data_IF_164602216441
#
_entry.id   IF_164602216441
#
_cell.length_a   1.000
_cell.length_b   1.000
_cell.length_c   1.000
_cell.angle_alpha   90.00
_cell.angle_beta   90.00
_cell.angle_gamma   90.00
#
_symmetry.space_group_name_H-M   'P 1'
#
loop_
_entity.id
_entity.type
_entity.pdbx_description
1 polymer ?
#
# COMPACT_ATOMS: atom_id res chain seq x y z
N UNK A 1 17.36 2.80 -15.25
CA UNK A 1 16.50 3.69 -15.03
C UNK A 1 17.08 4.51 -14.41
N UNK A 2 16.51 6.01 -14.04
CA UNK A 2 16.86 7.16 -13.46
C UNK A 2 15.50 7.42 -12.57
N UNK A 3 16.09 8.53 -12.15
CA UNK A 3 14.39 9.54 -11.23
C UNK A 3 15.09 11.14 -10.78
N UNK A 4 14.33 11.87 -11.23
CA UNK A 4 15.10 13.61 -11.29
C UNK A 4 15.33 13.24 -9.47
N UNK A 5 16.48 14.16 -9.68
CA UNK A 5 16.85 14.58 -7.95
C UNK A 5 15.99 16.33 -8.10
N UNK A 6 16.31 16.96 -7.23
CA UNK A 6 15.17 17.76 -7.31
C UNK A 6 15.92 19.22 -7.45
N UNK A 7 16.52 19.24 -8.56
CA UNK A 7 16.92 20.35 -9.32
C UNK A 7 16.52 19.78 -10.74
N UNK A 8 15.18 18.63 -10.59
CA UNK A 8 15.29 18.26 -11.83
C UNK A 8 15.60 17.12 -12.55
N UNK A 9 17.51 16.86 -12.64
CA UNK A 9 18.17 16.00 -13.53
C UNK A 9 18.22 15.04 -12.77
N UNK A 10 18.04 14.09 -14.21
CA UNK A 10 17.73 12.38 -14.17
C UNK A 10 19.18 11.87 -13.76
N UNK A 11 18.93 11.05 -12.37
CA UNK A 11 20.28 11.11 -11.35
C UNK A 11 20.09 9.34 -11.27
N UNK A 12 20.55 8.21 -11.57
CA UNK A 12 20.41 6.76 -11.22
C UNK A 12 20.43 6.96 -9.86
N UNK A 13 19.04 6.52 -8.85
CA UNK A 13 19.01 5.70 -8.00
C UNK A 13 19.48 4.37 -7.45
N UNK A 14 19.83 4.47 -6.50
CA UNK A 14 20.27 2.97 -5.94
C UNK A 14 19.25 1.90 -6.20
N UNK A 15 19.36 0.77 -6.74
CA UNK A 15 17.88 -0.10 -7.01
C UNK A 15 17.95 -0.66 -5.91
N UNK A 16 16.04 -0.92 -5.76
CA UNK A 16 15.66 -1.58 -4.90
C UNK A 16 15.86 -3.27 -4.35
N UNK A 17 16.95 -3.80 -5.16
CA UNK A 17 17.51 -5.22 -5.41
C UNK A 17 18.74 -5.13 -4.58
N UNK A 18 19.55 -3.76 -4.65
CA UNK A 18 20.74 -3.73 -3.79
C UNK A 18 20.27 -3.27 -2.63
N UNK A 19 19.34 -3.21 -1.98
CA UNK A 19 18.89 -3.06 -0.71
C UNK A 19 18.46 -4.03 0.28
N UNK A 20 18.17 -4.86 -0.63
CA UNK A 20 17.40 -6.53 0.42
C UNK A 20 17.80 -7.60 -0.12
N UNK A 21 18.67 -7.83 -1.09
CA UNK A 21 19.14 -9.23 -1.42
C UNK A 21 20.24 -9.67 -0.69
N UNK A 22 20.36 -11.38 -0.54
CA UNK A 22 20.33 -12.22 0.38
C UNK A 22 22.11 -12.52 0.18
N UNK A 23 22.83 -11.28 -0.73
CA UNK A 23 24.15 -11.38 -1.55
C UNK A 23 24.94 -10.68 -1.90
N UNK A 24 24.39 -9.19 -1.64
CA UNK A 24 25.29 -8.11 -2.15
C UNK A 24 26.04 -7.40 -1.14
N UNK A 25 27.30 -7.90 -0.77
CA UNK A 25 28.23 -6.27 0.08
C UNK A 25 28.84 -5.35 -0.48
N UNK A 26 28.58 -5.21 -1.53
CA UNK A 26 28.72 -3.69 -2.24
C UNK A 26 27.53 -2.97 -2.12
N UNK A 27 27.24 -3.23 -0.74
CA UNK A 27 26.32 -1.56 -0.82
C UNK A 27 26.69 -0.68 -0.16
N UNK A 28 27.33 0.78 -0.63
CA UNK A 28 27.83 1.84 -0.02
C UNK A 28 26.71 2.94 1.18
N UNK A 29 25.64 2.02 1.44
CA UNK A 29 25.35 2.79 2.88
C UNK A 29 25.58 1.87 3.75
N UNK A 30 25.65 2.63 5.17
CA UNK A 30 25.75 2.26 6.71
C UNK A 30 25.62 1.32 7.18
N UNK A 31 25.77 0.35 7.52
CA UNK A 31 24.72 -0.95 8.13
C UNK A 31 23.59 -0.56 8.65
N UNK A 32 23.57 0.66 9.37
CA UNK A 32 22.48 1.49 9.93
C UNK A 32 20.61 2.16 9.18
N UNK A 33 21.68 2.52 7.95
CA UNK A 33 20.83 3.11 7.34
C UNK A 33 19.89 1.83 6.20
N UNK A 34 21.15 0.86 5.91
CA UNK A 34 20.50 -0.39 5.20
C UNK A 34 19.40 -0.85 6.42
N UNK A 35 19.63 -1.52 7.78
CA UNK A 35 18.89 -1.94 8.16
C UNK A 35 17.55 -1.35 8.67
N UNK A 36 17.54 -0.07 8.17
CA UNK A 36 16.55 1.10 8.66
C UNK A 36 15.50 0.89 7.31
N UNK A 37 15.93 1.40 5.76
CA UNK A 37 15.89 0.97 4.68
C UNK A 37 15.07 -0.11 4.67
N UNK A 38 15.94 -1.54 4.94
CA UNK A 38 15.59 -2.46 4.20
C UNK A 38 14.56 -3.15 5.37
N UNK A 39 14.18 -2.53 6.36
CA UNK A 39 12.90 -2.78 7.70
C UNK A 39 11.74 -1.83 7.20
N UNK A 40 12.20 -0.59 6.23
CA UNK A 40 10.82 0.06 5.50
C UNK A 40 10.61 -0.65 4.22
N UNK A 41 11.71 -1.47 3.41
CA UNK A 41 11.43 -1.95 1.90
C UNK A 41 10.71 -3.76 2.19
N UNK A 42 10.98 -4.20 3.42
CA UNK A 42 10.41 -5.29 3.66
C UNK A 42 9.41 -5.16 4.52
N UNK A 43 8.60 -4.50 5.19
CA UNK A 43 7.36 -4.39 6.37
C UNK A 43 6.80 -2.86 5.68
N UNK A 44 6.92 -2.39 4.64
CA UNK A 44 5.83 -1.12 3.96
C UNK A 44 5.25 -1.93 2.59
N UNK A 45 5.54 -1.66 1.74
CA UNK A 45 4.67 -1.76 0.16
C UNK A 45 4.65 -2.52 -0.09
N UNK A 46 5.55 -3.40 -0.30
CA UNK A 46 5.16 -4.96 -1.08
C UNK A 46 3.91 -5.43 -0.65
N UNK A 47 3.56 -5.62 0.86
CA UNK A 47 1.94 -6.33 0.48
C UNK A 47 1.00 -5.05 -0.11
N UNK A 48 1.17 -4.22 0.28
CA UNK A 48 -0.06 -3.41 -0.95
C UNK A 48 0.11 -3.42 -2.08
N UNK A 49 1.25 -3.75 -2.90
CA UNK A 49 1.42 -3.98 -4.09
C UNK A 49 1.11 -5.68 -4.82
N UNK A 50 1.85 -6.03 -3.66
CA UNK A 50 2.57 -7.73 -4.33
C UNK A 50 1.23 -8.42 -3.49
N UNK A 51 0.14 -8.23 -2.93
CA UNK A 51 -0.64 -8.87 -2.87
C UNK A 51 -1.89 -8.62 -3.97
N UNK A 52 -1.99 -7.27 -4.19
CA UNK A 52 -2.91 -7.59 -5.19
C UNK A 52 -2.18 -8.11 -6.71
N UNK A 53 -0.91 -7.73 -6.45
CA UNK A 53 0.16 -8.35 -7.76
C UNK A 53 -0.32 -9.99 -7.50
N UNK A 54 -0.17 -10.63 -6.95
CA UNK A 54 -0.12 -12.19 -6.54
C UNK A 54 -1.95 -12.34 -6.67
N UNK A 55 -2.29 -11.77 -6.43
CA UNK A 55 -4.06 -12.02 -6.37
C UNK A 55 -4.37 -12.06 -7.83
N UNK A 56 -3.95 -10.87 -9.05
CA UNK A 56 -4.03 -10.74 -9.88
C UNK A 56 -3.02 -11.31 -10.88
N UNK A 57 -2.04 -12.25 -10.40
CA UNK A 57 -1.26 -13.45 -11.03
C UNK A 57 -2.00 -14.65 -11.06
N UNK A 58 -2.89 -14.89 -10.02
CA UNK A 58 -3.84 -16.03 -9.12
C UNK A 58 -4.85 -16.11 -10.24
N UNK A 59 -5.52 -14.91 -10.35
CA UNK A 59 -6.58 -14.64 -10.87
C UNK A 59 -6.96 -14.75 -12.43
N UNK A 60 -5.30 -14.33 -13.28
CA UNK A 60 -4.90 -14.58 -14.37
C UNK A 60 -4.71 -16.42 -14.64
N UNK A 61 -4.31 -17.07 -13.63
CA UNK A 61 -3.77 -18.39 -14.01
C UNK A 61 -4.99 -19.11 -13.97
N UNK A 62 -6.34 -18.49 -13.10
CA UNK A 62 -7.71 -19.17 -13.29
C UNK A 62 -8.07 -18.92 -14.85
N UNK A 63 -8.13 -17.70 -15.29
CA UNK A 63 -8.63 -16.85 -16.43
C UNK A 63 -7.71 -17.85 -17.56
N UNK A 64 -6.85 -17.72 -17.54
CA UNK A 64 -6.13 -18.57 -18.44
C UNK A 64 -6.32 -20.40 -18.33
N UNK A 65 -6.09 -21.16 -17.04
CA UNK A 65 -6.52 -22.22 -17.18
C UNK A 65 -7.86 -22.70 -17.85
N UNK A 66 -8.92 -21.74 -17.26
CA UNK A 66 -10.09 -22.02 -17.62
C UNK A 66 -10.49 -21.94 -19.52
N UNK A 67 -9.92 -20.49 -19.70
CA UNK A 67 -10.18 -20.56 -21.45
C UNK A 67 -8.95 -21.66 -22.64
N UNK A 68 -8.04 -21.97 -21.67
CA UNK A 68 -7.70 -23.19 -22.06
C UNK A 68 -8.24 -24.39 -22.76
N UNK A 69 -8.73 -24.74 -21.00
CA UNK A 69 -10.14 -25.76 -21.47
C UNK A 69 -11.45 -25.58 -22.68
N UNK A 70 -11.71 -24.57 -22.18
CA UNK A 70 -12.38 -23.95 -23.14
C UNK A 70 -11.93 -24.28 -25.13
N UNK A 71 -10.30 -24.05 -25.12
CA UNK A 71 -9.70 -23.88 -26.08
C UNK A 71 -9.89 -24.91 -26.73
N UNK A 72 -9.41 -25.91 -25.35
CA UNK A 72 -9.49 -27.81 -26.58
C UNK A 72 -10.89 -28.28 -26.92
N UNK A 73 -11.54 -28.13 -26.42
CA UNK A 73 -13.53 -28.24 -26.65
C UNK A 73 -13.40 -27.58 -27.94
N UNK A 74 -13.17 -26.10 -27.77
CA UNK A 74 -13.40 -25.29 -29.39
C UNK A 74 -13.16 -25.54 -30.58
N UNK A 75 -11.33 -26.12 -30.27
CA UNK A 75 -10.78 -26.33 -31.64
C UNK A 75 -11.16 -27.60 -31.90
N UNK A 76 -11.76 -28.55 -31.21
CA UNK A 76 -12.35 -29.78 -31.46
C UNK A 76 -13.60 -29.96 -31.83
N UNK A 77 -14.87 -28.69 -31.54
CA UNK A 77 -15.86 -28.53 -32.48
C UNK A 77 -16.33 -27.77 -33.64
N UNK A 78 -15.68 -26.66 -34.01
CA UNK A 78 -15.00 -25.63 -34.89
C UNK A 78 -13.73 -25.42 -35.47
N UNK A 79 -13.94 -26.02 -36.78
CA UNK A 79 -12.88 -26.27 -38.05
C UNK A 79 -12.31 -25.11 -38.32
N UNK A 80 -12.88 -23.86 -37.83
CA UNK A 80 -12.48 -22.51 -38.88
C UNK A 80 -12.65 -21.49 -38.10
N UNK A 81 -12.76 -21.37 -36.50
CA UNK A 81 -12.14 -19.80 -36.22
C UNK A 81 -10.38 -20.22 -35.70
N UNK A 82 -9.77 -18.79 -36.36
CA UNK A 82 -8.01 -18.83 -36.06
C UNK A 82 -7.86 -19.63 -34.45
N UNK A 83 -7.25 -19.98 -34.15
CA UNK A 83 -6.37 -20.76 -33.12
C UNK A 83 -6.08 -19.59 -32.14
N UNK A 84 -5.18 -18.20 -33.29
CA UNK A 84 -4.77 -17.12 -32.87
C UNK A 84 -5.54 -16.17 -31.69
N UNK A 85 -7.03 -16.21 -31.88
CA UNK A 85 -7.63 -15.21 -30.88
C UNK A 85 -7.64 -16.07 -29.46
N UNK A 86 -7.41 -16.89 -29.53
CA UNK A 86 -7.50 -17.90 -28.29
C UNK A 86 -6.29 -17.48 -27.25
N UNK A 87 -5.23 -16.92 -27.99
CA UNK A 87 -3.60 -16.58 -27.10
C UNK A 87 -3.81 -14.91 -26.90
N UNK A 88 -4.46 -14.35 -27.43
CA UNK A 88 -5.05 -13.11 -27.02
C UNK A 88 -5.14 -12.43 -25.51
N UNK A 89 -5.93 -13.13 -24.91
CA UNK A 89 -6.18 -13.00 -23.33
C UNK A 89 -5.24 -13.42 -22.64
N UNK A 90 -4.18 -14.48 -23.13
CA UNK A 90 -2.79 -14.40 -22.33
C UNK A 90 -1.60 -13.61 -22.62
N UNK A 91 -1.63 -12.79 -23.90
CA UNK A 91 -0.74 -11.51 -24.32
C UNK A 91 -1.53 -10.35 -23.09
N UNK A 92 -2.96 -10.15 -23.55
CA UNK A 92 -3.35 -8.66 -23.12
C UNK A 92 -3.24 -8.43 -22.02
N UNK A 93 -3.15 -9.76 -20.64
CA UNK A 93 -2.90 -9.53 -19.44
C UNK A 93 -1.50 -9.15 -18.70
N UNK A 94 -0.24 -10.48 -19.39
CA UNK A 94 0.98 -9.60 -19.16
C UNK A 94 1.53 -7.68 -19.21
N UNK A 95 0.79 -7.34 -20.98
CA UNK A 95 0.94 -6.33 -21.43
C UNK A 95 -0.05 -5.57 -20.69
N UNK A 96 -1.15 -5.77 -19.99
CA UNK A 96 -1.23 -4.68 -18.85
C UNK A 96 -0.86 -4.85 -18.06
N UNK A 97 -0.20 -5.86 -17.07
CA UNK A 97 0.60 -5.72 -15.74
C UNK A 97 1.78 -5.14 -15.74
N UNK A 98 2.41 -5.30 -16.79
CA UNK A 98 3.72 -4.94 -16.92
C UNK A 98 4.10 -3.46 -16.72
N UNK A 99 3.03 -2.55 -17.49
CA UNK A 99 3.21 -1.22 -16.64
C UNK A 99 2.64 -0.63 -15.54
N UNK A 100 1.82 -1.17 -15.06
CA UNK A 100 1.61 -1.32 -13.67
C UNK A 100 2.45 -1.39 -12.66
N UNK A 101 3.59 -2.60 -12.81
CA UNK A 101 4.35 -3.03 -12.07
C UNK A 101 5.42 -2.13 -12.32
N UNK A 102 5.76 -1.64 -13.54
CA UNK A 102 6.66 -0.34 -13.79
C UNK A 102 6.55 0.37 -13.17
N UNK A 103 5.37 1.38 -13.26
CA UNK A 103 4.76 2.60 -12.83
C UNK A 103 4.49 2.38 -11.00
N UNK A 104 3.88 1.27 -10.72
CA UNK A 104 4.08 0.96 -9.11
C UNK A 104 5.40 0.97 -8.48
N UNK A 105 6.77 0.20 -9.22
CA UNK A 105 8.13 -0.03 -9.16
C UNK A 105 8.55 1.91 -9.14
N UNK A 106 8.11 2.46 -9.96
CA UNK A 106 8.33 3.68 -10.50
C UNK A 106 7.96 4.92 -8.75
N UNK A 107 7.22 4.91 -8.87
CA UNK A 107 6.38 5.28 -7.76
C UNK A 107 7.17 5.19 -6.22
N UNK A 108 7.73 4.09 -6.00
CA UNK A 108 8.39 3.18 -4.85
C UNK A 108 9.91 3.96 -4.91
N UNK A 109 10.66 3.99 -6.09
CA UNK A 109 11.56 4.49 -6.63
C UNK A 109 11.81 6.23 -5.43
N UNK A 110 10.90 7.07 -5.84
CA UNK A 110 11.31 8.31 -5.31
C UNK A 110 10.68 8.22 -4.17
N UNK A 111 10.10 7.30 -3.56
CA UNK A 111 9.90 7.21 -1.85
C UNK A 111 11.25 6.40 -1.35
N UNK A 112 11.59 5.71 -2.08
CA UNK A 112 13.46 5.15 -1.57
C UNK A 112 13.81 5.88 -1.52
N UNK A 113 14.43 6.72 -2.62
CA UNK A 113 15.46 7.84 -2.65
C UNK A 113 15.16 8.37 -1.24
N UNK A 114 13.96 9.50 -1.24
CA UNK A 114 13.30 10.45 -0.10
C UNK A 114 13.67 9.60 1.32
N UNK A 115 13.55 8.11 1.64
CA UNK A 115 13.88 7.77 2.96
C UNK A 115 15.14 7.77 2.91
N UNK A 116 16.06 7.77 2.13
CA UNK A 116 17.84 7.62 2.12
C UNK A 116 18.11 8.95 2.27
N UNK A 117 17.47 9.56 1.34
CA UNK A 117 17.88 11.57 1.56
C UNK A 117 17.35 11.98 3.36
N UNK A 118 16.58 11.46 3.71
CA UNK A 118 15.85 12.04 4.99
C UNK A 118 16.84 11.02 6.64
N UNK A 119 17.54 9.82 5.69
CA UNK A 119 18.76 9.39 6.58
C UNK A 119 19.72 9.61 6.53
N UNK A 120 19.71 11.05 6.33
CA UNK A 120 21.43 12.06 5.55
C UNK A 120 22.32 11.26 4.57
N UNK A 121 22.10 10.75 3.76
CA UNK A 121 22.63 9.88 3.10
C UNK A 121 22.15 10.34 1.42
N UNK A 122 23.17 10.42 0.77
CA UNK A 122 22.80 10.27 -0.77
C UNK A 122 21.99 9.07 -1.31
N UNK A 123 20.80 9.26 -2.34
CA UNK A 123 19.91 8.45 -2.65
C UNK A 123 20.73 7.85 -4.10
N UNK A 124 21.53 8.47 -4.19
CA UNK A 124 22.38 7.62 -5.45
C UNK A 124 23.60 7.23 -5.74
N UNK A 125 24.23 7.59 -4.73
CA UNK A 125 25.60 6.97 -4.10
C UNK A 125 25.94 6.24 -2.36
N UNK A 126 24.98 6.85 -1.95
CA UNK A 126 24.76 6.81 -0.26
C UNK A 126 25.95 7.15 0.53
N UNK A 127 26.53 8.14 -0.17
CA UNK A 127 27.53 9.13 0.74
C UNK A 127 26.77 9.85 1.67
N UNK A 128 27.34 10.26 2.82
CA UNK A 128 26.70 10.76 3.76
C UNK A 128 26.20 12.71 3.36
N UNK A 129 25.32 13.30 3.72
CA UNK A 129 25.33 14.39 3.13
C UNK A 129 24.82 14.90 4.56
N UNK A 130 25.29 14.74 5.89
CA UNK A 130 25.45 15.19 6.88
C UNK A 130 26.59 16.54 7.34
N UNK A 131 26.44 17.50 7.45
CA UNK A 131 27.42 18.48 7.56
C UNK A 131 28.10 18.96 5.72
N UNK A 132 27.24 18.74 5.02
CA UNK A 132 27.45 19.05 3.34
C UNK A 132 26.36 20.48 3.36
N UNK A 133 27.38 21.79 2.74
CA UNK A 133 26.55 23.12 3.01
C UNK A 133 25.76 23.15 2.07
N UNK A 134 24.22 23.44 2.09
CA UNK A 134 23.60 23.54 0.89
C UNK A 134 24.03 24.52 -0.31
N UNK A 135 23.71 24.03 -1.62
CA UNK A 135 23.69 25.49 -2.40
C UNK A 135 22.69 26.28 -2.14
N UNK A 136 23.12 27.82 -3.03
CA UNK A 136 22.37 28.79 -3.23
C UNK A 136 20.12 29.13 -3.28
N UNK A 137 20.50 27.55 -3.75
CA UNK A 137 19.21 27.39 -4.02
C UNK A 137 18.44 26.17 -2.81
N UNK A 138 19.03 26.04 -1.83
CA UNK A 138 18.60 25.19 -0.80
C UNK A 138 18.88 23.78 -1.10
N UNK A 139 19.44 23.37 -1.81
CA UNK A 139 19.93 22.10 -2.49
C UNK A 139 21.39 21.79 -1.57
N UNK A 140 21.72 20.14 -1.03
CA UNK A 140 22.60 20.21 -0.69
C UNK A 140 23.12 18.83 -2.08
N UNK A 141 24.22 19.78 -2.85
CA UNK A 141 24.75 18.89 -3.69
C UNK A 141 25.90 17.95 -3.43
N UNK A 142 25.62 16.24 -3.44
CA UNK A 142 26.80 15.50 -3.37
C UNK A 142 27.65 15.46 -3.73
N UNK A 143 28.87 15.48 -3.21
CA UNK A 143 30.12 15.78 -3.72
C UNK A 143 30.60 14.47 -4.51
N UNK A 144 30.76 13.47 -4.06
CA UNK A 144 30.77 12.11 -4.54
C UNK A 144 30.20 11.96 -6.49
N UNK A 145 28.86 12.62 -6.36
CA UNK A 145 28.08 11.97 -7.99
C UNK A 145 27.47 12.92 -8.70
N UNK A 146 27.37 14.39 -7.17
CA UNK A 146 26.54 15.51 -7.92
C UNK A 146 25.32 15.77 -7.94
N UNK A 147 24.74 14.95 -7.82
CA UNK A 147 23.25 14.88 -7.19
C UNK A 147 22.57 15.73 -6.22
N UNK A 148 21.43 16.37 -7.05
CA UNK A 148 21.21 17.25 -5.62
C UNK A 148 19.79 17.32 -4.84
N UNK A 149 19.61 17.29 -3.37
CA UNK A 149 18.94 16.43 -2.76
C UNK A 149 18.46 17.76 -1.63
N UNK A 150 17.08 18.64 -1.40
CA UNK A 150 16.85 19.64 -0.91
C UNK A 150 16.16 18.80 0.88
N UNK A 151 17.45 19.20 1.36
CA UNK A 151 17.63 18.87 2.75
C UNK A 151 16.51 19.66 3.75
N UNK A 152 16.22 20.54 3.36
CA UNK A 152 15.53 22.03 3.98
C UNK A 152 14.05 21.28 4.12
N UNK A 153 13.73 20.19 3.89
CA UNK A 153 12.66 19.72 3.81
C UNK A 153 12.49 19.13 4.88
N UNK A 154 13.69 19.06 6.21
CA UNK A 154 13.87 18.25 6.91
C UNK A 154 14.02 19.43 7.77
N UNK A 155 13.01 19.21 9.29
CA UNK A 155 12.78 20.03 10.25
C UNK A 155 14.47 20.46 10.81
N UNK A 156 14.88 21.45 10.83
CA UNK A 156 16.46 21.73 11.13
C UNK A 156 16.70 21.76 12.42
N UNK A 157 16.04 20.70 13.31
CA UNK A 157 16.31 20.56 14.76
C UNK A 157 16.67 19.11 15.04
N UNK A 158 18.24 18.62 15.09
CA UNK A 158 18.71 17.32 14.93
C UNK A 158 17.87 16.36 16.20
N UNK A 159 17.24 17.23 16.67
CA UNK A 159 16.48 16.21 18.16
C UNK A 159 15.18 15.58 17.44
N UNK A 160 14.96 15.54 16.41
CA UNK A 160 13.71 15.23 15.56
C UNK A 160 13.88 14.17 15.23
N UNK A 161 14.62 12.86 15.51
CA UNK A 161 14.16 11.47 14.83
C UNK A 161 12.76 11.07 15.14
N UNK A 162 12.13 11.99 16.15
CA UNK A 162 10.63 11.83 16.63
C UNK A 162 9.51 12.27 15.60
N UNK A 163 9.85 13.56 14.84
CA UNK A 163 8.81 14.18 14.12
C UNK A 163 9.03 14.15 12.25
N UNK A 164 9.80 13.25 11.84
CA UNK A 164 9.89 12.77 10.52
C UNK A 164 8.20 12.56 10.02
N UNK A 165 7.03 12.63 10.40
CA UNK A 165 6.04 12.17 9.93
C UNK A 165 5.25 12.20 8.73
N UNK A 166 5.59 13.37 7.47
CA UNK A 166 4.15 14.10 7.81
C UNK A 166 3.96 14.03 6.28
N UNK A 167 4.79 13.36 5.30
CA UNK A 167 4.31 13.37 3.41
C UNK A 167 3.53 12.59 3.16
N UNK A 168 2.80 12.41 2.14
CA UNK A 168 1.58 12.02 1.71
C UNK A 168 0.07 10.92 2.35
N UNK A 169 -0.64 11.20 2.70
CA UNK A 169 -1.71 10.70 3.34
C UNK A 169 -2.90 9.96 2.60
N UNK A 170 -3.67 9.43 2.95
CA UNK A 170 -4.60 8.95 2.26
C UNK A 170 -5.95 9.33 3.44
N UNK A 171 -7.08 10.09 3.12
CA UNK A 171 -8.11 10.41 3.93
C UNK A 171 -8.46 9.63 4.90
N UNK A 172 -9.39 9.37 5.83
CA UNK A 172 -10.24 8.88 6.78
C UNK A 172 -11.35 9.68 7.36
N UNK A 173 -12.42 9.23 7.28
CA UNK A 173 -12.97 10.52 7.88
C UNK A 173 -13.12 9.96 9.98
N UNK A 174 -13.15 10.92 10.25
CA UNK A 174 -13.08 10.99 11.89
C UNK A 174 -14.67 10.97 12.19
N UNK A 175 -14.73 11.39 13.31
CA UNK A 175 -16.24 10.51 14.21
C UNK A 175 -17.05 12.31 14.12
N UNK A 176 -16.05 12.67 13.80
CA UNK A 176 -17.17 14.24 13.19
C UNK A 176 -17.24 14.32 11.73
N UNK A 177 -17.10 13.41 11.13
CA UNK A 177 -17.16 13.17 9.59
C UNK A 177 -16.07 13.93 8.70
N UNK A 178 -15.11 14.71 9.36
CA UNK A 178 -14.17 15.55 8.88
C UNK A 178 -12.96 14.54 7.66
N UNK A 179 -12.86 14.60 6.81
CA UNK A 179 -11.98 14.34 5.91
C UNK A 179 -10.37 14.71 6.59
N UNK A 180 -9.49 13.59 7.43
CA UNK A 180 -8.50 13.87 8.09
C UNK A 180 -7.83 12.80 7.37
N UNK A 181 -6.13 13.77 6.99
CA UNK A 181 -4.86 12.35 6.30
C UNK A 181 -4.76 11.65 7.46
N UNK A 182 -5.47 10.12 7.13
CA UNK A 182 -4.59 9.07 8.12
C UNK A 182 -2.91 9.09 8.22
N UNK A 183 -2.79 8.61 8.93
CA UNK A 183 -1.19 8.27 9.79
C UNK A 183 -1.22 6.55 8.73
N UNK A 184 -0.45 6.38 7.64
CA UNK A 184 -0.24 5.66 6.64
C UNK A 184 -0.12 4.52 7.38
N UNK A 185 -1.15 3.29 7.30
CA UNK A 185 -1.62 2.08 8.24
C UNK A 185 0.10 1.39 8.72
N UNK A 186 1.06 1.75 7.81
CA UNK A 186 2.72 1.12 8.63
C UNK A 186 2.50 1.55 9.68
N UNK A 187 2.11 2.46 10.63
CA UNK A 187 2.64 2.93 11.75
C UNK A 187 2.01 2.36 12.81
N UNK A 188 0.70 2.13 12.52
CA UNK A 188 -0.16 0.90 13.46
C UNK A 188 0.28 -0.18 14.00
N UNK A 189 1.25 -1.23 13.03
CA UNK A 189 1.67 -2.76 13.25
C UNK A 189 0.58 -3.48 13.59
N UNK A 190 -0.73 -3.41 13.53
CA UNK A 190 -1.69 -4.13 13.99
C UNK A 190 -1.42 -6.01 13.19
N UNK A 191 -1.22 -5.93 12.57
CA UNK A 191 -0.50 -7.69 12.06
C UNK A 191 0.48 -8.11 12.61
N UNK A 192 0.18 -9.62 13.07
CA UNK A 192 1.46 -10.30 14.08
C UNK A 192 2.37 -10.42 12.80
N UNK A 193 3.53 -9.95 13.23
CA UNK A 193 4.66 -10.15 12.36
C UNK A 193 5.43 -9.34 11.80
N UNK A 194 4.90 -7.69 11.67
CA UNK A 194 5.21 -6.75 11.42
C UNK A 194 5.73 -5.52 12.49
N UNK A 195 6.90 -5.31 12.43
CA UNK A 195 7.47 -4.22 13.43
C UNK A 195 7.18 -2.52 13.12
N UNK A 196 6.41 -2.54 14.06
CA UNK A 196 5.38 -1.11 14.21
C UNK A 196 6.35 -0.03 14.17
N UNK A 197 6.26 1.51 13.80
CA UNK A 197 7.06 2.83 14.36
C UNK A 197 6.37 3.35 15.23
N UNK A 198 6.07 2.58 16.32
CA UNK A 198 5.66 2.22 17.94
C UNK A 198 6.99 2.88 18.10
N UNK A 199 7.65 4.00 19.06
CA UNK A 199 9.02 4.11 18.97
C UNK A 199 9.74 3.14 20.03
N UNK A 200 10.79 2.78 19.95
CA UNK A 200 10.88 1.39 21.14
C UNK A 200 10.42 1.35 22.02
N UNK A 201 10.81 2.70 22.81
CA UNK A 201 9.88 2.65 24.36
C UNK A 201 8.35 2.11 24.37
N UNK A 202 7.89 2.35 23.14
CA UNK A 202 6.47 1.64 23.16
C UNK A 202 5.85 0.56 23.61
N UNK A 203 7.21 -0.19 22.75
CA UNK A 203 6.79 -1.37 22.41
C UNK A 203 7.08 -1.96 23.26
N UNK A 204 7.25 -2.14 24.90
CA UNK A 204 6.86 -2.88 26.16
C UNK A 204 5.93 -2.24 26.48
N UNK A 205 5.15 -1.17 26.42
CA UNK A 205 3.78 -0.28 27.18
C UNK A 205 2.27 -1.18 26.40
N UNK A 206 2.63 -0.73 24.98
CA UNK A 206 1.77 -1.70 24.66
C UNK A 206 1.57 -3.25 24.49
N UNK A 207 1.49 -3.82 25.48
CA UNK A 207 1.22 -5.35 25.31
C UNK A 207 0.49 -5.37 24.21
N UNK A 208 1.91 -6.52 23.50
CA UNK A 208 1.18 -6.84 21.85
C UNK A 208 0.42 -8.28 22.86
N UNK A 209 -1.10 -7.67 22.73
CA UNK A 209 -2.24 -8.52 23.09
C UNK A 209 -2.26 -9.19 21.87
N UNK A 210 -2.11 -10.19 21.69
CA UNK A 210 -2.16 -11.03 20.69
C UNK A 210 -3.39 -10.90 20.12
N UNK A 211 -3.44 -10.12 18.88
CA UNK A 211 -4.51 -9.59 18.47
C UNK A 211 -5.76 -10.39 18.44
N UNK A 212 -6.81 -9.60 19.32
CA UNK A 212 -7.92 -10.25 19.70
C UNK A 212 -8.30 -11.46 19.16
N UNK A 213 -8.26 -12.88 19.19
CA UNK A 213 -8.87 -13.68 18.30
C UNK A 213 -10.28 -13.39 17.77
N UNK A 214 -11.28 -12.90 18.24
CA UNK A 214 -12.05 -11.98 17.83
C UNK A 214 -11.61 -11.21 16.85
N UNK A 215 -10.87 -10.18 16.96
CA UNK A 215 -10.69 -9.05 15.91
C UNK A 215 -10.15 -9.81 14.51
N UNK A 216 -8.66 -11.41 14.46
CA UNK A 216 -8.87 -11.79 13.48
C UNK A 216 -10.00 -12.34 12.80
N UNK A 217 -10.61 -12.81 13.68
CA UNK A 217 -11.99 -14.11 13.20
C UNK A 217 -12.80 -12.69 12.55
N UNK A 218 -13.19 -11.62 12.83
CA UNK A 218 -13.99 -10.52 12.01
C UNK A 218 -13.22 -10.34 11.12
N UNK A 219 -11.68 -10.06 10.63
CA UNK A 219 -11.45 -9.45 9.61
C UNK A 219 -11.44 -11.19 8.69
N UNK A 220 -10.84 -11.82 9.03
CA UNK A 220 -11.20 -13.60 8.53
C UNK A 220 -12.81 -13.96 7.63
N UNK A 221 -13.52 -13.44 8.41
CA UNK A 221 -15.30 -13.36 8.32
C UNK A 221 -15.36 -12.40 6.90
N UNK A 222 -15.07 -11.47 7.39
CA UNK A 222 -15.01 -10.31 6.06
C UNK A 222 -14.84 -10.26 5.02
N UNK A 223 -13.14 -10.72 4.73
CA UNK A 223 -12.44 -11.30 4.07
C UNK A 223 -13.28 -12.83 3.51
N UNK A 224 -13.65 -13.51 4.17
CA UNK A 224 -14.11 -15.17 3.12
C UNK A 224 -15.96 -14.43 2.89
N UNK A 225 -16.60 -13.34 3.68
CA UNK A 225 -18.09 -12.99 2.84
C UNK A 225 -18.16 -12.08 1.57
N UNK A 226 -16.60 -11.54 1.34
CA UNK A 226 -16.39 -11.17 0.18
C UNK A 226 -15.79 -11.83 -0.95
N UNK A 227 -15.16 -13.28 -0.67
CA UNK A 227 -14.69 -13.85 -1.52
C UNK A 227 -15.41 -14.54 -1.87
N UNK A 228 -16.39 -15.44 -1.25
CA UNK A 228 -17.65 -16.01 -1.49
C UNK A 228 -18.53 -14.83 -2.11
N UNK A 229 -19.09 -13.70 -2.37
CA UNK A 229 -19.27 -13.20 -3.42
C UNK A 229 -19.00 -12.69 -4.37
N UNK A 230 -18.10 -12.89 -4.65
CA UNK A 230 -16.68 -12.70 -5.95
C UNK A 230 -17.26 -14.03 -6.97
N UNK A 231 -16.93 -15.15 -5.42
CA UNK A 231 -16.98 -16.34 -6.27
C UNK A 231 -18.57 -16.66 -6.55
N UNK A 232 -19.67 -16.43 -5.88
CA UNK A 232 -21.30 -16.32 -6.23
C UNK A 232 -21.41 -15.46 -8.07
N UNK A 233 -20.75 -14.38 -7.70
CA UNK A 233 -20.54 -13.23 -9.13
C UNK A 233 -20.73 -14.23 -10.14
N UNK A 234 -19.07 -14.33 -10.23
CA UNK A 234 -18.49 -15.70 -11.30
C UNK A 234 -19.71 -16.81 -11.47
N UNK A 235 -19.84 -17.32 -10.94
CA UNK A 235 -21.16 -18.74 -11.05
C UNK A 235 -22.51 -18.07 -12.03
N UNK A 236 -22.97 -17.01 -10.97
CA UNK A 236 -24.00 -16.29 -11.62
C UNK A 236 -23.75 -15.55 -13.04
N UNK A 237 -22.81 -15.05 -13.55
CA UNK A 237 -22.27 -15.06 -14.56
C UNK A 237 -21.96 -15.65 -15.88
N UNK A 238 -21.39 -16.63 -15.63
CA UNK A 238 -21.40 -18.19 -16.30
C UNK A 238 -22.83 -18.88 -16.28
N UNK A 239 -23.52 -19.22 -15.61
CA UNK A 239 -24.73 -19.94 -15.65
C UNK A 239 -25.79 -18.81 -16.21
N UNK A 240 -26.00 -17.58 -16.10
CA UNK A 240 -26.17 -16.52 -16.51
C UNK A 240 -26.46 -15.65 -18.01
N UNK A 241 -25.31 -14.42 -17.61
CA UNK A 241 -24.96 -13.74 -18.38
C UNK A 241 -23.70 -14.15 -19.29
N UNK A 242 -23.61 -14.83 -19.43
CA UNK A 242 -22.86 -15.62 -20.75
C UNK A 242 -23.56 -16.44 -21.58
N UNK A 243 -25.18 -17.06 -21.36
CA UNK A 243 -26.09 -17.55 -22.43
C UNK A 243 -26.96 -16.65 -22.80
N UNK A 244 -26.95 -15.51 -21.73
CA UNK A 244 -27.43 -13.92 -22.18
C UNK A 244 -27.39 -13.61 -23.12
N UNK A 245 -25.62 -12.91 -23.15
CA UNK A 245 -25.35 -12.38 -24.29
C UNK A 245 -25.31 -13.19 -25.67
N UNK A 246 -25.60 -14.81 -25.32
CA UNK A 246 -25.51 -15.38 -27.13
C UNK A 246 -27.11 -15.03 -27.63
N UNK A 247 -27.98 -14.50 -26.55
CA UNK A 247 -29.29 -14.23 -27.54
C UNK A 247 -29.58 -12.79 -28.02
N UNK A 248 -28.45 -12.24 -27.81
CA UNK A 248 -28.92 -11.01 -27.84
C UNK A 248 -28.00 -10.14 -29.84
N UNK A 249 -27.85 -11.29 -30.50
CA UNK A 249 -27.24 -11.09 -31.59
C UNK A 249 -26.23 -10.06 -32.24
N UNK A 250 -25.13 -9.88 -30.69
CA UNK A 250 -24.16 -8.73 -31.01
C UNK A 250 -23.17 -9.95 -31.97
N UNK A 251 -22.37 -8.88 -32.69
CA UNK A 251 -21.08 -9.10 -33.48
C UNK A 251 -20.12 -10.50 -32.20
N UNK A 252 -19.39 -11.09 -33.04
CA UNK A 252 -18.63 -12.10 -32.31
C UNK A 252 -17.62 -11.21 -31.29
N UNK A 253 -16.68 -9.92 -31.79
CA UNK A 253 -16.05 -9.69 -31.13
C UNK A 253 -16.70 -8.87 -30.25
N UNK A 254 -17.85 -8.06 -29.92
CA UNK A 254 -18.66 -7.46 -29.04
C UNK A 254 -19.18 -8.91 -27.90
N UNK A 255 -19.29 -9.80 -27.66
CA UNK A 255 -19.70 -10.77 -27.37
C UNK A 255 -18.25 -11.44 -26.63
N UNK A 256 -17.35 -11.16 -27.07
CA UNK A 256 -16.23 -11.84 -26.49
C UNK A 256 -15.57 -10.74 -25.29
N UNK A 257 -15.67 -9.62 -26.22
CA UNK A 257 -14.97 -8.57 -25.03
C UNK A 257 -15.98 -8.26 -23.74
N UNK A 258 -17.44 -8.29 -24.25
CA UNK A 258 -18.33 -8.30 -23.24
C UNK A 258 -18.13 -9.52 -22.01
N UNK A 259 -17.93 -10.94 -22.50
CA UNK A 259 -17.36 -12.05 -21.99
C UNK A 259 -16.82 -11.07 -20.97
N UNK A 260 -15.38 -11.22 -21.33
CA UNK A 260 -14.18 -10.74 -20.01
C UNK A 260 -14.82 -9.43 -19.07
N UNK A 261 -15.05 -8.38 -20.22
CA UNK A 261 -15.33 -7.21 -19.23
C UNK A 261 -16.22 -7.37 -17.84
N UNK A 262 -17.89 -7.49 -18.47
CA UNK A 262 -18.51 -7.78 -17.33
C UNK A 262 -17.80 -9.06 -15.69
N UNK A 263 -17.86 -9.92 -15.67
CA UNK A 263 -17.06 -10.55 -14.67
C UNK A 263 -15.99 -9.99 -14.50
N UNK A 264 -15.38 -9.02 -14.76
CA UNK A 264 -14.15 -8.44 -13.99
C UNK A 264 -14.66 -7.57 -14.02
N UNK A 265 -15.74 -6.29 -13.77
CA UNK A 265 -16.14 -5.23 -13.34
C UNK A 265 -15.66 -4.71 -12.17
N UNK A 266 -16.62 -5.88 -11.10
CA UNK A 266 -16.51 -5.95 -9.41
C UNK A 266 -15.35 -5.83 -8.96
N UNK A 267 -14.40 -6.12 -9.20
CA UNK A 267 -12.85 -6.41 -8.77
C UNK A 267 -12.87 -4.97 -8.44
N UNK A 268 -12.63 -3.83 -8.84
CA UNK A 268 -11.83 -2.69 -8.19
C UNK A 268 -12.69 -2.02 -7.07
N UNK A 269 -14.29 -2.31 -7.74
CA UNK A 269 -15.01 -1.99 -6.21
C UNK A 269 -15.12 -2.95 -5.15
N UNK A 270 -14.51 -3.93 -4.92
CA UNK A 270 -14.28 -4.69 -4.05
C UNK A 270 -12.57 -4.67 -3.41
N UNK A 271 -11.93 -4.54 -4.45
CA UNK A 271 -10.59 -3.96 -3.85
C UNK A 271 -11.04 -2.63 -3.11
N UNK A 272 -11.20 -1.56 -3.61
CA UNK A 272 -11.64 -0.19 -2.66
C UNK A 272 -12.28 -0.54 -1.55
N UNK A 273 -13.45 -0.95 -1.28
CA UNK A 273 -14.28 -1.90 -0.22
C UNK A 273 -13.13 -2.56 0.97
N UNK A 274 -12.43 -3.88 0.48
CA UNK A 274 -11.20 -4.10 1.34
C UNK A 274 -10.34 -3.01 1.93
N UNK A 275 -9.95 -2.10 1.39
CA UNK A 275 -9.27 -0.74 1.50
C UNK A 275 -9.96 -0.20 2.42
N UNK A 276 -10.78 0.25 2.02
CA UNK A 276 -12.06 1.29 3.02
C UNK A 276 -12.43 0.25 4.37
N UNK A 277 -12.64 -0.67 4.52
CA UNK A 277 -12.82 -1.58 5.63
C UNK A 277 -11.70 -2.23 6.54
N UNK A 278 -10.88 -2.07 5.29
CA UNK A 278 -9.67 -2.26 6.28
C UNK A 278 -9.15 -1.13 7.35
N UNK A 279 -9.42 0.21 6.77
CA UNK A 279 -8.95 1.21 7.63
C UNK A 279 -9.54 1.79 8.28
N UNK A 280 -11.44 1.56 8.50
CA UNK A 280 -11.84 1.82 9.61
C UNK A 280 -11.29 1.09 11.07
N UNK A 281 -11.00 -0.54 10.77
CA UNK A 281 -10.62 -1.64 11.28
C UNK A 281 -9.32 -0.87 12.00
N UNK A 282 -7.81 -0.17 11.37
CA UNK A 282 -6.90 0.29 11.67
C UNK A 282 -6.94 1.28 12.96
N UNK A 283 -8.11 2.04 12.57
CA UNK A 283 -8.35 3.17 13.05
C UNK A 283 -9.05 2.89 14.28
N UNK A 284 -9.86 2.19 14.72
CA UNK A 284 -10.73 1.79 15.86
C UNK A 284 -10.09 0.89 16.89
N UNK A 285 -8.82 0.31 16.28
CA UNK A 285 -8.10 -0.20 17.17
C UNK A 285 -6.83 0.82 17.63
N UNK A 286 -6.40 1.47 17.11
CA UNK A 286 -5.34 2.71 17.68
C UNK A 286 -5.93 3.84 18.24
N UNK A 287 -7.36 4.48 18.14
CA UNK A 287 -8.26 5.01 19.24
C UNK A 287 -8.26 4.22 20.47
N UNK A 288 -8.89 2.75 20.55
CA UNK A 288 -9.27 2.05 21.22
C UNK A 288 -7.63 1.68 22.11
N UNK A 289 -6.77 2.07 21.63
CA UNK A 289 -5.54 2.12 22.60
C UNK A 289 -4.88 3.21 23.08
N UNK A 290 -6.08 4.36 22.59
CA UNK A 290 -5.25 5.78 23.16
C UNK A 290 -4.65 6.62 22.15
N UNK A 291 -4.23 6.29 20.92
CA UNK A 291 -3.26 6.86 20.52
C UNK A 291 -4.55 6.96 19.52
N UNK A 292 -4.14 8.21 18.15
CA UNK A 292 -4.29 9.42 16.95
C UNK A 292 -4.26 8.32 15.33
N UNK A 293 -5.34 7.81 15.15
CA UNK A 293 -5.59 7.38 13.95
C UNK A 293 -4.60 8.02 12.54
N UNK A 294 -4.83 9.22 13.09
CA UNK A 294 -4.19 10.55 11.84
C UNK A 294 -2.72 10.50 12.28
N UNK A 295 -1.99 10.53 12.96
CA UNK A 295 -0.89 10.90 13.07
C UNK A 295 0.15 9.81 14.14
N UNK A 296 -1.01 9.07 15.17
CA UNK A 296 0.29 7.86 15.87
C UNK A 296 0.30 8.69 17.49
N UNK A 297 -0.21 9.85 17.24
CA UNK A 297 -0.10 10.80 19.14
C UNK A 297 -0.61 9.88 19.76
N UNK A 298 -0.26 10.11 21.06
CA UNK A 298 -0.59 9.33 21.99
C UNK A 298 -1.88 10.27 22.80
N UNK A 299 -3.07 10.10 23.06
CA UNK A 299 -4.18 10.42 23.55
C UNK A 299 -4.59 10.17 24.93
N UNK A 300 -4.18 9.57 25.50
CA UNK A 300 -4.44 9.07 27.30
C UNK A 300 -4.92 10.70 27.92
N UNK A 301 -4.02 11.62 27.61
CA UNK A 301 -4.33 12.66 28.42
C UNK A 301 -4.88 14.06 28.49
N UNK A 302 -5.50 13.85 26.84
CA UNK A 302 -6.31 14.74 26.18
C UNK A 302 -7.54 14.40 26.42
N UNK A 303 -8.18 15.75 27.17
CA UNK A 303 -9.35 15.98 27.60
C UNK A 303 -10.06 15.70 26.47
N UNK A 304 -11.63 14.80 26.25
CA UNK A 304 -12.81 14.87 26.06
C UNK A 304 -13.23 16.27 25.14
N UNK A 305 -13.41 16.52 24.39
CA UNK A 305 -14.04 17.94 23.89
C UNK A 305 -15.87 17.63 24.15
N UNK A 306 -16.48 18.79 24.59
CA UNK A 306 -18.35 18.73 24.95
C UNK A 306 -18.78 17.05 23.87
N UNK A 307 -18.52 17.15 22.61
CA UNK A 307 -19.15 15.93 21.80
C UNK A 307 -18.82 14.41 22.37
N UNK A 308 -17.75 14.06 23.30
CA UNK A 308 -17.42 13.26 23.60
C UNK A 308 -15.83 12.69 22.37
N UNK A 309 -15.36 13.50 21.83
CA UNK A 309 -14.66 13.26 20.75
C UNK A 309 -12.82 13.85 21.55
N UNK A 310 -12.08 13.16 21.14
CA UNK A 310 -10.68 13.92 22.16
C UNK A 310 -9.93 13.99 20.73
N UNK A 311 -9.51 15.53 20.45
CA UNK A 311 -9.01 15.77 19.44
C UNK A 311 -7.71 15.86 19.53
N UNK A 312 -6.90 15.36 18.37
CA UNK A 312 -5.34 15.27 18.86
C UNK A 312 -5.02 16.65 18.53
N UNK A 313 -3.91 17.15 19.68
CA UNK A 313 -3.53 18.23 19.57
C UNK A 313 -2.34 18.16 18.21
N UNK A 314 -1.73 17.83 17.84
CA UNK A 314 -0.48 17.28 16.71
C UNK A 314 -1.25 17.63 15.37
N UNK A 315 -2.90 16.86 15.00
CA UNK A 315 -2.92 17.02 13.61
C UNK A 315 -4.37 17.18 13.82
N UNK A 316 -5.00 17.81 14.96
CA UNK A 316 -6.30 18.40 14.79
C UNK A 316 -7.69 17.20 14.62
N UNK A 317 -7.46 16.04 14.90
CA UNK A 317 -8.30 14.75 14.39
C UNK A 317 -8.84 14.42 15.56
N UNK A 318 -10.74 14.46 15.23
CA UNK A 318 -11.28 13.81 16.41
C UNK A 318 -11.79 12.53 16.48
N UNK A 319 -11.38 11.60 17.52
CA UNK A 319 -11.74 10.22 17.88
C UNK A 319 -12.01 10.28 19.41
N UNK A 320 -13.39 9.39 19.28
CA UNK A 320 -13.89 8.77 20.45
C UNK A 320 -12.96 8.19 21.19
N UNK A 321 -12.47 7.95 22.29
CA UNK A 321 -11.97 7.31 23.01
C UNK A 321 -12.53 6.49 24.22
N UNK A 322 -12.85 5.57 24.03
CA UNK A 322 -13.07 4.91 25.60
C UNK A 322 -12.24 4.92 26.51
N UNK A 323 -11.99 6.19 27.64
CA UNK A 323 -12.04 5.79 28.82
C UNK A 323 -11.88 4.88 29.37
N UNK A 324 -10.97 3.78 29.53
CA UNK A 324 -11.40 2.81 30.66
C UNK A 324 -11.16 3.29 31.99
N UNK A 325 -12.32 3.36 32.65
CA UNK A 325 -12.40 3.94 34.07
C UNK A 325 -12.94 5.11 34.22
N UNK A 326 -13.77 5.90 33.22
CA UNK A 326 -15.02 6.81 33.74
C UNK A 326 -16.42 5.86 33.27
N UNK A 327 -17.06 5.41 34.43
CA UNK A 327 -18.10 5.20 34.64
C UNK A 327 -19.48 5.99 33.78
N UNK A 328 -20.09 5.74 33.08
CA UNK A 328 -20.76 6.48 32.32
C UNK A 328 -21.35 7.53 32.84
N UNK A 329 -21.82 8.65 32.51
CA UNK A 329 -22.67 9.52 33.29
C UNK A 329 -23.44 8.98 33.30
N UNK A 330 -24.34 9.04 34.94
CA UNK A 330 -25.50 8.58 34.87
C UNK A 330 -26.79 9.78 34.78
#
# INVERSE_FOLDING_TARGET
MRSPDDRGRLVKVIPAYQLGGAGVFWCPLPRETRILVQGQLQRGPWTEYYLPFVALLVLWLIIFSSSSGAMIWFIRSTRSLPWFLSILPGLLIPVSMFPFMYWAMWRMRARVARLIVLDGCCATCGYALDGVEPASDGCTVCPECGSAWNLSIMPANSDSRTKRSEFASVFCRDDRALRIPLARQWRAGTLPGISSAVPRRFRGIIPLQRPDRETAKRAARSMGVMLLGLLAWFVLWARVGAPLLTGLHLSALATSILRVLIPAAPLPLFIALLIALSRQGTARILAAATYCPSCGNALANVPAAPDGCTVCPECGSAWRITSKGQSPPT
#
